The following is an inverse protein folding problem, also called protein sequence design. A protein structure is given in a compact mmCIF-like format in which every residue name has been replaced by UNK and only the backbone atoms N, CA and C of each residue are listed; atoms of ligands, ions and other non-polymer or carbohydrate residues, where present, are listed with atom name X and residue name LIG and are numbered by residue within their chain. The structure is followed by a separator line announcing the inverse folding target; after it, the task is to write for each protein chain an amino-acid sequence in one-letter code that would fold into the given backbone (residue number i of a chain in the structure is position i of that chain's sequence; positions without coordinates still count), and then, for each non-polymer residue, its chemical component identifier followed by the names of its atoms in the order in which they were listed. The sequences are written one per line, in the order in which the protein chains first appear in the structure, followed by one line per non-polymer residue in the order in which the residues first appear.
data_IF_009152775722
#
_entry.id   IF_009152775722
#
_cell.length_a   1.000
_cell.length_b   1.000
_cell.length_c   1.000
_cell.angle_alpha   90.00
_cell.angle_beta   90.00
_cell.angle_gamma   90.00
#
_symmetry.space_group_name_H-M   'P 1'
#
loop_
_entity.id
_entity.type
_entity.pdbx_description
1 polymer ?
#
# COMPACT_ATOMS: atom_id res chain seq x y z
N UNK A 1 -36.49 -4.78 16.85
CA UNK A 1 -35.74 -4.67 18.10
C UNK A 1 -35.28 -3.49 18.63
N UNK A 2 -35.35 -3.00 19.91
CA UNK A 2 -35.36 -1.67 19.62
C UNK A 2 -33.37 -1.25 19.27
N UNK A 3 -33.37 -0.26 18.74
CA UNK A 3 -32.38 0.70 18.12
C UNK A 3 -31.16 0.67 19.08
N UNK A 4 -30.85 0.74 20.38
CA UNK A 4 -30.19 0.19 21.34
C UNK A 4 -29.40 -0.61 21.26
N UNK A 5 -29.94 -1.77 21.18
CA UNK A 5 -29.46 -3.39 21.31
C UNK A 5 -28.39 -3.65 20.00
N UNK A 6 -29.49 -3.23 19.20
CA UNK A 6 -28.74 -2.99 17.44
C UNK A 6 -27.20 -2.52 17.57
N UNK A 7 -27.14 -1.33 18.19
CA UNK A 7 -26.34 -0.44 18.12
C UNK A 7 -25.00 -1.17 19.00
N UNK A 8 -25.10 -1.93 20.37
CA UNK A 8 -24.27 -2.02 21.33
C UNK A 8 -23.80 -3.82 20.77
N UNK A 9 -24.63 -4.30 19.76
CA UNK A 9 -24.07 -5.66 19.20
C UNK A 9 -22.91 -5.22 17.89
N UNK A 10 -23.45 -4.34 17.07
CA UNK A 10 -22.59 -4.02 16.28
C UNK A 10 -21.58 -3.24 17.22
N UNK A 11 -21.53 -2.63 17.58
CA UNK A 11 -20.43 -2.00 18.33
C UNK A 11 -19.31 -3.49 19.35
N UNK A 12 -19.64 -4.41 20.11
CA UNK A 12 -19.45 -5.60 20.39
C UNK A 12 -18.71 -5.72 19.29
N UNK A 13 -19.35 -6.58 18.20
CA UNK A 13 -18.70 -6.96 17.05
C UNK A 13 -17.51 -6.31 16.02
N UNK A 14 -17.46 -4.71 16.45
CA UNK A 14 -16.40 -3.77 15.96
C UNK A 14 -15.31 -4.04 16.67
N UNK A 15 -15.40 -4.06 18.10
CA UNK A 15 -14.61 -4.29 19.14
C UNK A 15 -13.58 -6.05 18.91
N UNK A 16 -14.87 -7.09 18.56
CA UNK A 16 -14.28 -8.71 18.25
C UNK A 16 -13.17 -8.19 16.92
N UNK A 17 -13.70 -7.63 15.82
CA UNK A 17 -13.10 -7.82 14.85
C UNK A 17 -11.41 -7.08 15.47
N UNK A 18 -11.87 -5.64 15.72
CA UNK A 18 -10.56 -5.30 15.89
C UNK A 18 -9.49 -6.14 16.76
N UNK A 19 -10.16 -6.90 17.64
CA UNK A 19 -9.11 -7.76 18.93
C UNK A 19 -8.58 -8.79 17.96
N UNK A 20 -9.54 -9.29 16.95
CA UNK A 20 -9.03 -10.20 16.09
C UNK A 20 -8.39 -9.64 15.04
N UNK A 21 -8.03 -8.85 14.61
CA UNK A 21 -7.04 -8.23 13.88
C UNK A 21 -5.57 -8.29 14.56
N UNK A 22 -5.25 -7.87 15.90
CA UNK A 22 -4.46 -7.88 16.71
C UNK A 22 -3.64 -9.27 16.52
N UNK A 23 -4.32 -10.27 16.80
CA UNK A 23 -4.32 -11.61 17.40
C UNK A 23 -3.82 -12.46 16.15
N UNK A 24 -3.73 -11.47 14.88
CA UNK A 24 -3.21 -12.15 13.61
C UNK A 24 -1.86 -11.51 12.98
N UNK A 25 -1.39 -10.65 13.61
CA UNK A 25 0.10 -9.83 13.37
C UNK A 25 1.22 -11.69 12.95
N UNK A 26 1.63 -11.24 11.95
CA UNK A 26 2.67 -12.19 11.31
C UNK A 26 3.56 -12.61 12.20
N UNK A 27 4.06 -13.79 12.73
CA UNK A 27 5.34 -14.06 13.66
C UNK A 27 6.74 -14.17 12.63
N UNK A 28 7.76 -13.12 12.98
CA UNK A 28 8.79 -13.19 12.16
C UNK A 28 9.06 -15.28 11.77
N UNK A 29 9.39 -15.51 10.45
CA UNK A 29 10.23 -16.92 10.06
C UNK A 29 10.92 -16.70 11.18
N UNK A 30 11.28 -17.99 11.70
CA UNK A 30 12.75 -18.57 12.05
C UNK A 30 14.03 -17.98 10.98
N UNK A 31 15.24 -17.37 11.60
CA UNK A 31 16.12 -16.84 10.72
C UNK A 31 16.54 -18.14 10.25
N UNK A 32 17.29 -18.34 9.07
CA UNK A 32 17.85 -19.54 8.77
C UNK A 32 19.00 -19.32 9.49
N UNK A 33 19.77 -20.46 9.04
CA UNK A 33 21.67 -20.46 9.69
C UNK A 33 22.02 -19.48 8.88
N UNK A 34 23.14 -19.43 9.73
CA UNK A 34 24.47 -18.41 8.99
C UNK A 34 24.86 -19.40 7.82
N UNK A 35 25.25 -19.15 6.95
CA UNK A 35 25.77 -19.89 5.88
C UNK A 35 25.13 -20.60 4.19
N UNK A 36 23.49 -19.52 4.66
CA UNK A 36 22.43 -20.35 3.01
C UNK A 36 22.55 -19.07 2.60
N UNK A 37 22.97 -19.19 1.39
CA UNK A 37 23.20 -18.32 -0.05
C UNK A 37 21.56 -17.67 -0.42
N UNK A 38 21.55 -16.71 -0.06
CA UNK A 38 20.14 -15.64 -0.34
C UNK A 38 20.55 -15.35 -1.64
N UNK A 39 19.27 -15.43 -2.63
CA UNK A 39 19.29 -15.17 -4.12
C UNK A 39 19.89 -13.22 -3.92
N UNK A 40 20.28 -13.22 -5.28
CA UNK A 40 20.83 -11.76 -5.69
C UNK A 40 19.31 -10.85 -5.73
N UNK A 41 18.90 -9.88 -5.75
CA UNK A 41 17.59 -8.55 -5.34
C UNK A 41 17.95 -7.72 -6.32
N UNK A 42 17.26 -7.44 -7.25
CA UNK A 42 17.09 -6.10 -8.32
C UNK A 42 15.77 -5.32 -7.78
N UNK A 43 16.22 -4.04 -6.86
CA UNK A 43 15.31 -3.00 -6.61
C UNK A 43 15.01 -2.01 -7.74
N UNK A 44 14.31 -1.85 -7.55
CA UNK A 44 13.42 -1.28 -8.76
C UNK A 44 12.44 -0.16 -8.37
N UNK A 45 12.85 0.93 -8.53
CA UNK A 45 12.74 2.41 -8.31
C UNK A 45 12.25 3.09 -9.32
N UNK A 46 10.20 2.86 -9.61
CA UNK A 46 10.04 4.21 -10.90
C UNK A 46 10.09 5.29 -9.82
N UNK A 47 10.42 6.13 -10.70
CA UNK A 47 10.79 7.73 -10.21
C UNK A 47 9.99 9.06 -10.84
N UNK A 48 9.44 9.61 -10.96
CA UNK A 48 8.63 10.79 -11.52
C UNK A 48 8.35 12.26 -10.44
N UNK A 49 9.32 12.99 -10.30
CA UNK A 49 9.23 14.56 -9.54
C UNK A 49 9.43 13.81 -8.32
N UNK A 50 10.73 13.01 -7.75
CA UNK A 50 10.81 12.49 -6.61
C UNK A 50 12.37 12.90 -6.07
N UNK A 51 12.52 14.40 -6.41
CA UNK A 51 13.36 14.80 -5.40
C UNK A 51 13.50 15.19 -4.12
N UNK A 52 12.66 15.32 -3.47
CA UNK A 52 12.39 15.30 -2.20
C UNK A 52 12.48 13.99 -1.53
N UNK A 53 12.03 13.07 -1.49
CA UNK A 53 11.75 11.55 -1.26
C UNK A 53 13.15 10.74 -1.55
N UNK A 54 13.74 10.61 -2.95
CA UNK A 54 14.81 9.47 -3.38
C UNK A 54 15.98 9.76 -2.21
N UNK A 55 16.13 10.78 -1.88
CA UNK A 55 17.67 11.22 -1.71
C UNK A 55 17.56 10.33 -0.34
N UNK A 56 16.11 10.17 0.43
CA UNK A 56 16.39 9.20 2.02
C UNK A 56 16.04 7.52 1.61
N UNK A 57 15.46 7.25 0.23
CA UNK A 57 15.34 6.04 0.12
C UNK A 57 16.99 5.71 0.21
N UNK A 58 17.47 6.18 -0.86
CA UNK A 58 18.91 5.73 -1.36
C UNK A 58 19.54 6.15 -0.31
N UNK A 59 19.86 6.52 0.28
CA UNK A 59 20.62 6.41 2.45
C UNK A 59 19.84 5.82 3.24
N UNK A 60 19.09 5.34 2.67
CA UNK A 60 18.38 3.54 3.66
C UNK A 60 18.84 2.46 2.76
N UNK A 61 19.01 2.16 1.96
CA UNK A 61 19.79 0.86 1.08
C UNK A 61 21.25 1.08 1.66
N UNK A 62 22.11 2.12 1.81
CA UNK A 62 23.50 2.02 2.29
C UNK A 62 23.79 0.96 3.60
N UNK A 63 22.69 0.97 4.70
CA UNK A 63 22.89 0.36 5.54
C UNK A 63 22.18 -1.04 5.65
N UNK A 64 21.53 -1.56 4.93
CA UNK A 64 21.07 -2.56 4.22
C UNK A 64 22.03 -4.22 4.73
N UNK A 65 21.69 -4.49 5.60
CA UNK A 65 22.16 -6.11 5.87
C UNK A 65 21.34 -7.41 4.70
N UNK A 66 22.31 -7.12 4.08
CA UNK A 66 21.78 -8.25 2.91
C UNK A 66 23.09 -8.28 1.70
N UNK A 67 23.36 -9.92 1.48
CA UNK A 67 24.42 -10.16 0.95
C UNK A 67 25.14 -9.73 -0.79
N UNK A 68 23.93 -9.46 -1.41
CA UNK A 68 24.06 -9.02 -2.72
C UNK A 68 22.45 -8.11 -2.99
N UNK A 69 22.53 -7.17 -3.71
CA UNK A 69 21.48 -6.33 -4.25
C UNK A 69 21.91 -5.30 -5.20
N UNK A 70 21.20 -4.73 -6.08
CA UNK A 70 21.09 -3.77 -6.93
C UNK A 70 20.02 -2.58 -7.38
N UNK A 71 20.26 -1.25 -7.15
CA UNK A 71 19.45 -0.40 -7.24
C UNK A 71 19.07 -0.07 -8.46
N UNK A 72 17.89 -0.07 -9.38
CA UNK A 72 17.81 0.62 -9.72
C UNK A 72 16.34 1.33 -10.29
N UNK A 73 17.12 3.04 -10.86
CA UNK A 73 15.86 3.85 -10.61
C UNK A 73 15.64 4.09 -12.11
N UNK A 74 14.21 3.67 -12.49
CA UNK A 74 13.88 4.44 -13.91
C UNK A 74 12.95 6.02 -13.52
N UNK A 75 13.54 7.10 -14.22
CA UNK A 75 13.65 8.22 -14.12
C UNK A 75 12.47 7.87 -15.77
N UNK A 76 10.94 8.44 -15.18
CA UNK A 76 9.70 8.55 -15.80
C UNK A 76 9.68 10.42 -16.27
N UNK A 77 10.63 10.74 -17.10
CA UNK A 77 10.87 12.10 -17.14
C UNK A 77 10.69 13.71 -16.45
N UNK A 78 11.58 13.13 -15.48
CA UNK A 78 11.50 13.92 -14.56
C UNK A 78 12.12 15.25 -14.63
N UNK A 79 10.91 16.42 -14.30
CA UNK A 79 11.27 17.85 -14.48
C UNK A 79 12.28 18.49 -13.26
N UNK A 80 11.91 18.10 -12.47
CA UNK A 80 13.08 18.27 -10.92
C UNK A 80 14.49 17.37 -11.62
N UNK A 81 15.03 17.75 -9.84
CA UNK A 81 16.73 17.00 -9.23
C UNK A 81 16.70 15.62 -9.65
N UNK A 82 15.61 15.02 -9.84
CA UNK A 82 15.31 13.39 -9.32
C UNK A 82 16.81 12.35 -10.23
N UNK A 83 16.33 12.66 -11.65
CA UNK A 83 17.75 12.13 -11.74
C UNK A 83 18.82 12.27 -11.59
N UNK A 84 19.33 13.56 -11.86
CA UNK A 84 20.27 14.06 -10.77
C UNK A 84 21.02 13.32 -9.80
N UNK A 85 20.10 13.50 -8.60
CA UNK A 85 20.51 13.25 -7.00
C UNK A 85 20.31 11.58 -7.34
N UNK A 86 19.48 10.61 -7.76
CA UNK A 86 20.15 9.46 -7.87
C UNK A 86 21.18 8.68 -8.50
N UNK A 87 21.91 9.37 -9.78
CA UNK A 87 23.23 9.56 -9.92
C UNK A 87 24.23 9.93 -9.26
N UNK A 88 24.09 10.55 -8.44
CA UNK A 88 24.87 11.58 -7.38
C UNK A 88 24.75 10.27 -5.63
N UNK A 89 23.59 9.67 -5.77
CA UNK A 89 23.73 8.89 -4.74
C UNK A 89 24.44 7.56 -5.17
N UNK A 90 24.76 6.87 -6.47
CA UNK A 90 25.85 6.02 -6.78
C UNK A 90 24.11 4.99 -7.46
N UNK A 91 23.07 5.43 -7.55
CA UNK A 91 22.34 4.00 -8.27
C UNK A 91 22.55 4.62 -9.64
N UNK A 92 22.13 2.81 -10.37
CA UNK A 92 21.69 2.52 -11.69
C UNK A 92 20.54 3.49 -12.31
N UNK A 93 20.88 4.35 -13.08
CA UNK A 93 19.87 5.45 -13.76
C UNK A 93 19.51 4.93 -15.10
N UNK A 94 17.97 4.66 -15.40
CA UNK A 94 17.48 4.60 -16.31
C UNK A 94 16.40 5.59 -16.73
N UNK A 95 16.54 5.84 -18.15
CA UNK A 95 15.45 7.27 -18.24
C UNK A 95 14.36 6.17 -18.84
N UNK A 96 13.25 6.01 -19.16
CA UNK A 96 12.31 5.93 -19.16
C UNK A 96 12.27 6.09 -20.80
N UNK A 97 11.87 5.34 -21.81
CA UNK A 97 11.71 5.68 -23.02
C UNK A 97 10.09 6.42 -23.04
N UNK A 98 9.81 7.11 -24.30
CA UNK A 98 8.45 7.87 -24.01
C UNK A 98 7.14 6.77 -24.17
N UNK A 99 5.87 6.83 -23.03
CA UNK A 99 4.61 6.71 -22.17
C UNK A 99 3.90 6.04 -23.71
N UNK A 100 3.97 4.83 -24.41
CA UNK A 100 3.23 4.43 -25.08
C UNK A 100 2.03 4.25 -24.97
N UNK A 101 0.87 4.32 -26.17
CA UNK A 101 -0.50 4.11 -25.82
C UNK A 101 -1.03 3.22 -24.98
N UNK A 102 -2.05 2.96 -23.95
CA UNK A 102 -2.52 2.04 -23.73
C UNK A 102 -1.28 1.70 -22.00
N UNK A 103 -0.45 2.82 -22.28
CA UNK A 103 0.40 2.56 -20.50
C UNK A 103 -0.04 3.07 -19.81
N UNK A 104 0.59 2.78 -18.58
CA UNK A 104 0.45 3.79 -17.13
C UNK A 104 1.92 3.80 -17.04
N UNK A 105 2.40 5.15 -16.39
CA UNK A 105 4.10 5.52 -16.34
C UNK A 105 4.53 4.64 -15.26
N UNK A 106 3.86 4.33 -14.54
CA UNK A 106 4.61 3.60 -13.64
C UNK A 106 5.17 2.10 -14.15
N UNK A 107 4.05 1.61 -14.50
CA UNK A 107 4.02 0.06 -15.22
C UNK A 107 5.29 0.14 -16.31
N UNK A 108 5.00 1.39 -17.42
CA UNK A 108 6.14 0.89 -18.28
C UNK A 108 7.46 1.40 -17.51
N UNK A 109 7.68 2.78 -16.51
CA UNK A 109 8.37 2.84 -15.82
C UNK A 109 9.70 1.18 -15.35
N UNK A 110 8.48 0.37 -14.63
CA UNK A 110 8.73 -0.78 -13.67
C UNK A 110 9.23 -1.89 -15.23
N UNK A 111 8.54 -1.79 -16.13
CA UNK A 111 8.54 -3.10 -16.81
C UNK A 111 9.92 -2.80 -18.10
N UNK A 112 10.17 -1.73 -18.23
CA UNK A 112 11.77 -1.38 -18.95
C UNK A 112 13.11 -1.53 -17.74
N UNK A 113 12.79 -1.71 -16.12
CA UNK A 113 13.86 -1.67 -15.55
C UNK A 113 14.53 -3.93 -15.52
N UNK A 114 13.03 -4.41 -15.99
CA UNK A 114 12.91 -5.40 -15.61
C UNK A 114 14.03 -6.42 -16.89
N UNK A 115 14.71 -6.02 -17.39
CA UNK A 115 15.57 -6.72 -18.61
C UNK A 115 16.81 -6.45 -18.41
N UNK A 116 16.94 -5.21 -17.50
CA UNK A 116 18.33 -5.00 -17.15
C UNK A 116 18.35 -5.13 -15.40
N UNK A 117 17.91 -6.07 -15.28
CA UNK A 117 17.36 -6.03 -13.77
C UNK A 117 18.47 -7.94 -13.73
N UNK A 118 19.47 -7.47 -13.00
CA UNK A 118 20.59 -8.65 -12.24
C UNK A 118 19.66 -10.55 -11.66
N UNK A 119 18.68 -9.56 -10.73
CA UNK A 119 18.32 -10.43 -9.67
C UNK A 119 17.36 -11.97 -9.86
N UNK A 120 17.22 -12.74 -9.00
CA UNK A 120 16.71 -13.80 -8.73
C UNK A 120 15.15 -13.43 -8.41
N UNK A 121 14.78 -12.17 -7.65
CA UNK A 121 14.08 -11.61 -7.06
C UNK A 121 14.02 -10.17 -7.69
N UNK A 122 13.31 -10.08 -7.77
CA UNK A 122 12.26 -8.54 -7.94
C UNK A 122 12.29 -7.16 -7.23
N UNK A 123 11.78 -6.38 -6.46
CA UNK A 123 11.49 -5.49 -5.65
C UNK A 123 10.92 -4.71 -6.35
N UNK A 124 10.15 -4.31 -6.66
CA UNK A 124 8.94 -3.06 -6.98
C UNK A 124 8.91 -2.57 -5.71
N UNK A 125 9.73 -1.03 -5.48
CA UNK A 125 9.32 0.14 -4.31
C UNK A 125 8.96 1.08 -4.49
N UNK A 126 8.28 1.97 -3.92
CA UNK A 126 8.40 3.58 -3.94
C UNK A 126 9.29 4.60 -3.97
N UNK A 127 9.66 5.43 -4.16
CA UNK A 127 10.57 6.29 -4.14
C UNK A 127 10.40 7.10 -2.48
N UNK A 128 9.65 7.18 -1.99
CA UNK A 128 9.02 7.64 -0.61
C UNK A 128 9.09 6.94 0.68
N UNK A 129 9.65 5.27 0.33
CA UNK A 129 9.80 4.69 1.35
C UNK A 129 11.66 4.51 2.36
N UNK A 130 11.36 3.81 3.29
CA UNK A 130 12.72 3.92 4.26
C UNK A 130 12.61 2.18 4.58
N UNK A 131 13.86 1.72 4.00
CA UNK A 131 14.06 0.21 4.10
C UNK A 131 14.85 0.37 5.46
N UNK A 132 14.58 -0.74 6.29
CA UNK A 132 14.81 -1.24 7.55
C UNK A 132 16.63 -1.70 7.62
N UNK A 133 17.16 -2.05 7.94
CA UNK A 133 18.65 -2.38 7.76
C UNK A 133 18.17 -4.03 7.13
N UNK A 134 17.81 -4.66 8.56
CA UNK A 134 17.56 -5.98 7.98
C UNK A 134 15.78 -6.16 7.16
N UNK A 135 15.36 -5.59 6.76
CA UNK A 135 13.99 -5.47 6.17
C UNK A 135 13.99 -6.35 4.60
N UNK A 136 15.14 -6.24 4.43
CA UNK A 136 15.23 -6.59 2.85
C UNK A 136 15.42 -8.44 3.04
N UNK A 137 16.45 -8.60 4.28
CA UNK A 137 16.56 -9.98 4.51
C UNK A 137 15.03 -10.62 5.19
N UNK A 138 14.58 -10.33 5.51
CA UNK A 138 13.37 -10.80 6.66
C UNK A 138 12.67 -10.81 5.25
N UNK A 139 12.50 -10.00 4.32
CA UNK A 139 11.43 -10.02 3.58
C UNK A 139 11.54 -11.25 2.55
N UNK A 140 12.80 -11.96 2.33
CA UNK A 140 13.33 -12.64 1.42
C UNK A 140 13.00 -13.90 2.04
N UNK A 141 13.17 -13.52 3.39
CA UNK A 141 12.98 -15.28 4.39
C UNK A 141 11.70 -15.38 4.39
N UNK A 142 10.71 -14.69 5.20
CA UNK A 142 9.03 -14.45 4.62
C UNK A 142 8.57 -15.11 3.32
N UNK A 143 9.08 -14.80 1.96
CA UNK A 143 8.71 -15.12 0.51
C UNK A 143 8.90 -16.64 0.61
N UNK A 144 10.32 -16.58 1.38
CA UNK A 144 10.98 -18.24 0.98
C UNK A 144 9.99 -19.18 1.90
N UNK A 145 9.64 -18.87 3.26
CA UNK A 145 9.10 -19.82 4.20
C UNK A 145 7.68 -20.05 3.67
N UNK A 146 6.93 -18.53 2.96
CA UNK A 146 5.60 -19.43 2.79
C UNK A 146 5.34 -19.72 1.15
N UNK A 147 6.72 -20.18 0.24
CA UNK A 147 6.75 -20.08 -0.89
C UNK A 147 5.78 -19.01 -1.82
N UNK A 148 5.91 -18.14 -1.21
CA UNK A 148 5.03 -17.14 -2.15
C UNK A 148 5.54 -16.90 -3.22
N UNK A 149 5.72 -16.78 -4.75
CA UNK A 149 5.87 -16.43 -5.98
C UNK A 149 5.83 -14.63 -5.71
N UNK A 150 4.67 -13.78 -5.07
CA UNK A 150 4.69 -12.29 -4.55
C UNK A 150 4.60 -12.50 -3.53
N UNK A 151 5.25 -11.51 -2.84
CA UNK A 151 4.90 -10.78 -1.69
C UNK A 151 4.70 -9.24 -1.70
N UNK A 152 3.73 -9.08 -0.62
CA UNK A 152 3.42 -7.51 -0.47
C UNK A 152 3.55 -7.41 1.18
N UNK A 153 4.10 -5.89 1.54
CA UNK A 153 3.80 -6.04 2.97
C UNK A 153 3.48 -4.41 3.49
N UNK A 154 3.32 -4.57 4.88
CA UNK A 154 1.93 -3.19 5.05
C UNK A 154 3.25 -1.91 5.90
N UNK A 155 3.18 -0.92 5.41
CA UNK A 155 4.59 0.10 5.71
C UNK A 155 4.20 0.64 7.46
N UNK A 156 5.61 0.34 7.66
CA UNK A 156 4.78 1.49 9.02
C UNK A 156 4.88 2.76 8.88
N UNK A 157 3.76 3.73 9.38
CA UNK A 157 3.73 5.00 9.05
C UNK A 157 4.95 5.86 9.98
N UNK A 158 5.88 6.52 9.68
CA UNK A 158 6.98 7.20 10.63
C UNK A 158 6.29 8.66 11.31
N UNK A 159 5.38 9.15 9.79
CA UNK A 159 4.70 10.15 10.59
C UNK A 159 5.55 11.34 11.30
N UNK A 160 6.49 12.21 10.40
CA UNK A 160 6.75 13.41 11.77
C UNK A 160 5.23 14.41 11.67
N UNK A 161 5.85 15.00 13.25
CA UNK A 161 4.79 16.16 14.21
C UNK A 161 4.10 17.07 13.37
N UNK A 162 3.40 16.66 12.58
CA UNK A 162 1.75 16.91 11.70
C UNK A 162 0.80 16.25 11.61
N UNK A 163 -0.40 16.96 10.93
CA UNK A 163 -1.65 16.46 10.63
C UNK A 163 -1.78 15.04 10.65
N UNK A 164 -0.84 14.10 9.94
CA UNK A 164 -0.96 12.32 9.60
C UNK A 164 -0.69 11.74 10.99
N UNK A 165 -0.04 12.58 11.92
CA UNK A 165 -0.22 11.69 13.56
C UNK A 165 -1.19 11.54 13.78
N UNK A 166 -1.96 13.02 13.91
CA UNK A 166 -3.58 13.13 14.46
C UNK A 166 -4.40 12.55 13.52
N UNK A 167 -4.26 12.48 12.67
CA UNK A 167 -5.64 11.41 11.44
C UNK A 167 -4.86 10.03 10.99
N UNK A 168 -3.70 9.64 11.09
CA UNK A 168 -3.27 8.38 10.89
C UNK A 168 -3.51 6.83 11.35
N UNK A 169 -3.94 7.31 12.59
CA UNK A 169 -4.47 6.02 13.10
C UNK A 169 -5.69 5.41 12.35
N UNK A 170 -6.68 5.96 12.02
CA UNK A 170 -7.70 5.55 11.26
C UNK A 170 -7.49 4.79 9.91
N UNK A 171 -6.54 5.48 9.25
CA UNK A 171 -5.51 5.08 8.20
C UNK A 171 -4.62 3.54 8.37
N UNK A 172 -3.56 3.37 9.24
CA UNK A 172 -3.32 1.86 9.26
C UNK A 172 -4.63 1.01 9.75
N UNK A 173 -5.31 1.42 10.77
CA UNK A 173 -6.35 0.51 11.20
C UNK A 173 -6.89 0.07 9.80
N UNK A 174 -7.55 0.67 9.12
CA UNK A 174 -8.27 0.32 7.60
C UNK A 174 -7.13 -0.94 6.86
N UNK A 175 -5.81 -0.58 6.48
CA UNK A 175 -4.92 -0.57 5.96
C UNK A 175 -4.60 -2.60 6.62
N UNK A 176 -4.72 -2.19 7.81
CA UNK A 176 -4.36 -3.74 8.57
C UNK A 176 -5.87 -4.87 8.58
N UNK A 177 -6.51 -4.47 8.64
CA UNK A 177 -8.31 -4.99 8.65
C UNK A 177 -8.37 -5.26 7.52
N UNK A 178 -7.63 -4.94 6.47
CA UNK A 178 -7.79 -5.64 5.11
C UNK A 178 -6.68 -6.10 4.31
N UNK A 179 -5.21 -6.25 5.15
CA UNK A 179 -4.65 -7.86 4.79
C UNK A 179 -4.42 -8.88 5.53
N UNK A 180 -5.62 -9.06 6.13
CA UNK A 180 -5.53 -10.20 7.35
C UNK A 180 -6.49 -11.48 6.80
N UNK A 181 -7.12 -11.01 5.43
CA UNK A 181 -7.88 -12.08 4.24
C UNK A 181 -7.26 -13.10 3.60
N UNK A 182 -7.82 -14.43 3.84
CA UNK A 182 -7.21 -15.36 2.99
C UNK A 182 -7.31 -14.70 1.46
N UNK A 183 -6.52 -14.49 0.90
CA UNK A 183 -5.98 -13.89 -0.75
C UNK A 183 -6.86 -14.61 -1.47
N UNK A 184 -8.30 -14.15 -2.03
CA UNK A 184 -8.78 -15.36 -3.25
C UNK A 184 -8.96 -14.17 -4.55
N UNK A 185 -8.61 -14.56 -5.65
CA UNK A 185 -9.29 -13.27 -6.67
C UNK A 185 -10.42 -12.44 -6.70
N UNK A 186 -10.24 -11.20 -6.84
CA UNK A 186 -10.85 -9.99 -6.67
C UNK A 186 -11.52 -9.87 -5.48
N UNK A 187 -10.84 -10.50 -4.45
CA UNK A 187 -10.48 -10.19 -2.53
C UNK A 187 -9.16 -10.16 -1.97
N UNK A 188 -8.17 -9.35 -2.57
CA UNK A 188 -7.09 -9.11 -2.40
C UNK A 188 -6.61 -7.54 -1.90
N UNK A 189 -5.61 -7.97 -0.57
CA UNK A 189 -4.97 -6.40 -0.95
C UNK A 189 -3.48 -6.30 -0.76
N UNK A 190 -2.89 -5.65 -1.71
CA UNK A 190 -1.50 -5.45 -1.95
C UNK A 190 -1.61 -3.65 -1.67
N UNK A 191 -0.11 -3.30 -1.82
CA UNK A 191 0.34 -1.98 -1.03
C UNK A 191 1.85 -2.09 -1.81
N UNK A 192 1.19 -1.26 -3.18
CA UNK A 192 2.49 -0.65 -4.48
C UNK A 192 3.87 -0.18 -4.29
N UNK A 193 4.01 0.26 -2.67
CA UNK A 193 5.61 0.67 -2.32
C UNK A 193 6.10 -1.00 -1.86
N UNK A 194 5.89 -1.60 -1.97
CA UNK A 194 6.35 -3.24 -1.70
C UNK A 194 5.93 -4.14 -2.40
N UNK A 195 6.38 -4.53 -2.88
CA UNK A 195 6.31 -6.00 -4.14
C UNK A 195 7.51 -6.50 -4.64
N UNK A 196 8.13 -7.81 -3.60
CA UNK A 196 8.50 -8.31 -4.17
C UNK A 196 8.38 -9.96 -4.73
N UNK A 197 8.91 -9.96 -6.10
CA UNK A 197 8.54 -11.03 -7.14
C UNK A 197 9.49 -12.34 -6.75
N UNK A 198 9.48 -13.52 -7.17
CA UNK A 198 9.89 -13.81 -7.83
C UNK A 198 9.98 -13.66 -9.36
N UNK A 199 11.37 -13.77 -9.92
CA UNK A 199 11.48 -12.93 -11.38
C UNK A 199 10.92 -14.12 -12.26
N UNK A 200 11.28 -15.61 -12.28
CA UNK A 200 10.90 -16.71 -13.03
C UNK A 200 9.34 -16.72 -12.93
N UNK A 201 8.81 -16.27 -12.00
CA UNK A 201 7.50 -15.95 -11.97
C UNK A 201 6.86 -14.61 -12.74
N UNK A 202 7.46 -13.74 -12.36
CA UNK A 202 6.97 -12.78 -12.42
C UNK A 202 6.94 -12.34 -14.25
N UNK A 203 7.55 -13.12 -14.90
CA UNK A 203 8.30 -12.97 -16.60
C UNK A 203 7.26 -14.27 -16.91
N UNK A 204 6.93 -15.32 -16.18
CA UNK A 204 5.77 -16.17 -16.72
C UNK A 204 4.49 -15.60 -16.53
N UNK A 205 4.16 -14.74 -15.86
CA UNK A 205 3.03 -14.51 -15.55
C UNK A 205 2.64 -12.74 -16.49
N UNK A 206 3.51 -12.86 -16.78
CA UNK A 206 3.97 -11.23 -18.36
C UNK A 206 3.98 -10.42 -17.06
N UNK A 207 4.53 -9.88 -15.99
CA UNK A 207 4.42 -8.90 -15.10
C UNK A 207 3.71 -7.64 -15.59
N UNK A 208 4.13 -6.54 -15.58
CA UNK A 208 3.92 -5.04 -16.00
C UNK A 208 3.17 -5.06 -17.50
N UNK A 209 3.69 -6.10 -17.99
CA UNK A 209 3.38 -6.09 -19.42
C UNK A 209 1.67 -6.54 -19.66
N UNK A 210 0.94 -7.18 -18.54
CA UNK A 210 -0.08 -8.02 -18.49
C UNK A 210 -1.19 -6.79 -18.54
N UNK A 211 -0.50 -5.75 -17.23
CA UNK A 211 -1.02 -5.10 -16.63
C UNK A 211 -0.80 -3.46 -17.14
N UNK A 212 -0.52 -3.44 -18.03
CA UNK A 212 0.04 -2.10 -18.69
C UNK A 212 -0.67 -1.04 -18.69
N UNK A 213 -1.90 -1.32 -18.60
CA UNK A 213 -3.29 -0.32 -18.42
C UNK A 213 -4.19 0.19 -16.98
N UNK A 214 -3.73 -0.97 -16.13
CA UNK A 214 -4.25 -0.77 -15.12
C UNK A 214 -3.79 -0.16 -14.14
N UNK A 215 -4.73 0.73 -13.12
CA UNK A 215 -4.22 0.90 -11.97
C UNK A 215 -5.70 0.82 -10.71
N UNK A 216 -5.17 0.46 -9.47
CA UNK A 216 -3.84 0.74 -9.19
C UNK A 216 -2.91 -0.68 -9.45
N UNK A 217 -1.86 -0.68 -9.68
CA UNK A 217 -1.23 -1.31 -10.04
C UNK A 217 -0.25 -3.00 -9.48
N UNK A 218 -0.59 -2.16 -7.77
CA UNK A 218 -0.14 -3.49 -7.05
C UNK A 218 -1.21 -4.76 -6.98
N UNK A 219 -2.88 -4.04 -7.34
CA UNK A 219 -3.98 -5.21 -6.99
C UNK A 219 -4.18 -5.73 -8.55
N UNK A 220 -3.86 -5.33 -9.35
CA UNK A 220 -3.91 -5.92 -10.80
C UNK A 220 -2.59 -6.67 -10.63
N UNK A 221 -1.26 -6.21 -10.25
CA UNK A 221 -0.10 -7.35 -10.27
C UNK A 221 -0.84 -8.74 -9.04
N UNK A 222 -1.13 -8.64 -8.21
CA UNK A 222 -1.81 -10.06 -6.94
C UNK A 222 -2.39 -10.08 -7.27
N UNK A 223 -4.06 -9.71 -8.59
CA UNK A 223 -4.59 -10.88 -9.10
C UNK A 223 -4.16 -11.50 -10.22
N UNK A 224 -2.92 -11.18 -10.87
CA UNK A 224 -2.45 -11.76 -11.74
C UNK A 224 -1.87 -12.80 -11.32
N UNK A 225 -1.06 -12.59 -9.93
CA UNK A 225 -0.71 -13.53 -9.52
C UNK A 225 -1.19 -14.55 -9.32
N UNK A 226 -2.64 -14.36 -8.50
CA UNK A 226 -3.32 -15.84 -8.12
C UNK A 226 -4.10 -16.53 -9.80
N UNK A 227 -4.20 -15.57 -10.68
CA UNK A 227 -4.96 -16.03 -12.27
C UNK A 227 -4.27 -16.70 -12.62
N UNK A 228 -2.85 -16.51 -12.52
CA UNK A 228 -1.74 -17.46 -13.22
C UNK A 228 -1.03 -18.58 -12.71
N UNK A 229 -1.65 -19.11 -11.45
CA UNK A 229 -2.07 -20.17 -10.18
C UNK A 229 -0.55 -20.06 -9.44
N UNK A 230 0.23 -18.81 -9.37
CA UNK A 230 1.20 -18.25 -8.19
C UNK A 230 0.42 -17.98 -6.57
N UNK A 231 1.42 -17.81 -5.74
CA UNK A 231 1.05 -17.95 -4.55
C UNK A 231 1.46 -16.44 -4.15
N UNK A 232 0.47 -15.74 -3.80
CA UNK A 232 0.18 -14.14 -3.21
C UNK A 232 -0.18 -14.13 -1.52
N UNK A 233 1.01 -13.33 -1.15
CA UNK A 233 1.29 -12.98 0.28
C UNK A 233 1.52 -11.84 0.49
N UNK A 234 0.34 -11.38 1.77
CA UNK A 234 0.14 -10.26 2.17
C UNK A 234 1.24 -10.50 3.80
N UNK A 235 1.97 -9.68 3.40
CA UNK A 235 2.80 -9.65 5.01
C UNK A 235 2.43 -8.25 6.30
N UNK A 236 2.02 -8.70 7.62
CA UNK A 236 1.28 -7.86 8.26
C UNK A 236 2.29 -8.04 9.87
N UNK A 237 3.28 -8.45 9.47
CA UNK A 237 3.93 -8.76 10.96
C UNK A 237 5.19 -7.72 11.25
N UNK A 238 6.45 -7.85 11.77
CA UNK A 238 6.92 -6.66 11.95
C UNK A 238 7.49 -6.07 10.59
N UNK A 239 7.43 -4.43 10.32
CA UNK A 239 7.55 -4.11 9.01
C UNK A 239 8.68 -4.15 8.52
N UNK A 240 9.01 -4.18 6.73
CA UNK A 240 9.94 -4.18 6.51
C UNK A 240 10.41 -2.67 5.60
N UNK A 241 9.81 -2.16 5.99
CA UNK A 241 10.18 -0.33 5.20
C UNK A 241 9.02 0.20 6.17
N UNK A 242 9.72 1.93 6.65
CA UNK A 242 8.95 2.76 6.80
C UNK A 242 8.69 3.62 5.44
N UNK A 243 7.11 4.51 6.03
CA UNK A 243 6.56 5.70 4.44
C UNK A 243 6.39 6.86 5.51
N UNK A 244 6.56 7.91 4.31
CA UNK A 244 5.82 9.17 4.75
C UNK A 244 5.10 9.15 3.87
N UNK A 245 3.72 8.87 3.82
CA UNK A 245 2.85 8.47 3.10
C UNK A 245 1.66 9.57 2.50
N UNK A 246 1.47 11.03 2.85
CA UNK A 246 1.15 12.00 2.51
C UNK A 246 1.52 13.10 3.39
N UNK A 247 2.51 13.83 2.88
CA UNK A 247 3.39 14.96 3.62
C UNK A 247 2.69 15.95 3.88
N UNK A 248 1.38 16.57 3.23
CA UNK A 248 0.03 17.49 3.34
C UNK A 248 -1.32 16.89 3.30
N UNK A 249 -2.04 17.58 4.05
CA UNK A 249 -3.58 17.21 3.90
C UNK A 249 -4.64 16.81 2.50
N UNK A 250 -3.65 18.11 1.63
CA UNK A 250 -4.15 17.83 0.14
C UNK A 250 -3.72 16.32 -0.13
N UNK A 251 -2.44 16.08 0.02
CA UNK A 251 -2.09 15.20 -0.55
C UNK A 251 -2.84 13.80 -0.40
N UNK A 252 -3.28 13.86 0.93
CA UNK A 252 -3.95 12.58 1.55
C UNK A 252 -5.75 12.55 0.71
N UNK A 253 -6.20 13.87 0.59
CA UNK A 253 -7.24 13.79 0.11
C UNK A 253 -7.59 13.23 -1.31
N UNK A 254 -6.75 13.66 -2.42
CA UNK A 254 -5.66 13.33 -3.52
C UNK A 254 -5.79 11.82 -3.79
N UNK A 255 -4.40 11.76 -2.73
CA UNK A 255 -3.96 9.76 -2.85
C UNK A 255 -5.13 9.24 -1.99
N UNK A 256 -5.91 9.22 -1.56
CA UNK A 256 -7.42 8.50 -1.04
C UNK A 256 -8.11 8.42 -2.14
N UNK A 257 -8.92 9.83 -2.95
CA UNK A 257 -9.45 9.80 -3.78
C UNK A 257 -9.42 8.90 -5.13
N UNK A 258 -7.88 8.83 -5.32
CA UNK A 258 -7.65 8.00 -6.42
C UNK A 258 -7.59 6.49 -5.70
N UNK A 259 -7.29 6.07 -4.42
CA UNK A 259 -7.49 4.49 -4.12
C UNK A 259 -9.04 3.95 -4.17
N UNK A 260 -9.62 5.08 -3.75
CA UNK A 260 -11.16 4.92 -3.61
C UNK A 260 -11.73 4.27 -5.79
N UNK A 261 -11.01 5.55 -6.31
CA UNK A 261 -11.72 5.08 -7.64
C UNK A 261 -10.93 4.10 -8.22
N UNK A 262 -9.64 3.53 -7.81
CA UNK A 262 -8.44 2.36 -8.37
C UNK A 262 -9.49 1.25 -8.22
N UNK A 263 -9.58 1.18 -6.39
CA UNK A 263 -9.72 -0.23 -5.77
C UNK A 263 -11.31 -0.81 -6.16
N UNK A 264 -12.34 0.43 -6.11
CA UNK A 264 -13.98 0.27 -6.72
C UNK A 264 -13.97 -1.06 -7.51
N UNK A 265 -13.05 -0.68 -8.72
CA UNK A 265 -13.03 -1.30 -10.07
C UNK A 265 -12.47 -2.66 -9.67
N UNK A 266 -11.30 -2.75 -9.12
CA UNK A 266 -10.35 -3.99 -9.44
C UNK A 266 -10.56 -4.87 -8.24
N UNK A 267 -11.07 -4.49 -6.87
CA UNK A 267 -11.56 -6.05 -6.07
C UNK A 267 -13.08 -5.54 -5.91
N UNK A 268 -14.36 -6.75 -5.24
CA UNK A 268 -15.09 -6.46 -5.22
C UNK A 268 -15.30 -6.22 -3.44
N UNK A 269 -14.18 -6.46 -2.92
CA UNK A 269 -13.86 -5.69 -1.72
C UNK A 269 -13.84 -4.41 -1.31
N UNK A 270 -15.01 -3.41 -1.98
CA UNK A 270 -15.44 -2.67 -1.07
C UNK A 270 -14.43 -2.20 -0.04
N UNK A 271 -13.60 -2.74 0.74
CA UNK A 271 -13.08 -2.72 1.84
C UNK A 271 -12.67 -1.38 2.59
N UNK A 272 -12.34 -0.21 1.97
CA UNK A 272 -12.31 0.90 2.13
C UNK A 272 -13.70 1.90 2.50
N UNK A 273 -14.16 1.09 1.30
CA UNK A 273 -16.09 2.12 1.88
C UNK A 273 -16.90 1.29 2.39
N UNK A 274 -16.64 0.13 3.05
CA UNK A 274 -17.85 -0.82 4.11
C UNK A 274 -16.73 -0.71 5.20
N UNK A 275 -15.52 -0.07 5.10
CA UNK A 275 -14.92 0.00 6.74
C UNK A 275 -15.69 1.47 6.76
N UNK A 276 -15.63 2.49 6.05
CA UNK A 276 -16.07 4.20 5.99
C UNK A 276 -17.38 4.09 6.33
N UNK A 277 -18.40 2.85 5.43
CA UNK A 277 -19.36 2.78 6.26
C UNK A 277 -19.94 2.20 7.01
N UNK A 278 -19.31 1.68 7.59
CA UNK A 278 -19.07 0.77 9.13
C UNK A 278 -18.97 1.87 9.96
N UNK A 279 -18.14 2.53 9.56
CA UNK A 279 -18.08 3.87 10.62
C UNK A 279 -19.13 5.07 10.64
N UNK A 280 -19.50 4.96 9.24
CA UNK A 280 -20.39 6.03 9.18
C UNK A 280 -21.78 5.64 10.10
N UNK A 281 -21.73 4.03 9.26
CA UNK A 281 -23.17 3.61 10.28
C UNK A 281 -23.14 3.77 12.00
N UNK A 282 -21.50 3.28 12.04
CA UNK A 282 -21.30 3.72 13.99
C UNK A 282 -21.65 5.01 14.12
N UNK A 283 -21.42 5.98 13.63
CA UNK A 283 -21.71 7.45 13.71
C UNK A 283 -22.92 7.96 13.70
N UNK A 284 -23.81 7.27 13.07
CA UNK A 284 -25.25 7.44 12.77
C UNK A 284 -25.85 6.65 13.88
N UNK A 285 -25.47 5.56 14.28
CA UNK A 285 -26.41 4.81 14.98
C UNK A 285 -26.66 4.86 16.26
N UNK A 286 -25.44 5.75 17.11
CA UNK A 286 -25.46 5.77 18.67
C UNK A 286 -25.79 7.15 18.67
N UNK A 287 -27.31 7.21 19.76
CA UNK A 287 -26.92 8.85 20.22
C UNK A 287 -25.71 8.54 21.50
N UNK A 288 -25.04 9.75 21.87
CA UNK A 288 -23.72 9.54 22.20
C UNK A 288 -24.21 9.24 24.45
N UNK A 289 -26.03 9.65 24.48
CA UNK A 289 -25.80 9.85 25.68
C UNK A 289 -26.37 8.21 26.24
N UNK A 290 -26.71 6.95 25.28
CA UNK A 290 -26.90 5.93 25.50
C UNK A 290 -25.50 5.02 26.51
N UNK A 291 -25.27 4.45 27.61
CA UNK A 291 -24.88 4.32 28.31
C UNK A 291 -23.84 2.66 27.65
N UNK A 292 -25.09 2.08 27.41
CA UNK A 292 -24.08 0.76 26.24
C UNK A 292 -23.54 0.96 25.25
N UNK A 293 -23.52 2.01 24.30
CA UNK A 293 -22.69 2.29 23.59
C UNK A 293 -21.41 3.09 24.16
N UNK A 294 -21.02 3.39 24.86
CA UNK A 294 -20.02 3.95 25.46
C UNK A 294 -18.71 3.16 25.87
N UNK A 295 -19.37 2.22 26.38
CA UNK A 295 -18.09 0.68 26.70
C UNK A 295 -17.03 0.14 25.87
N UNK A 296 -17.83 0.02 24.70
CA UNK A 296 -17.34 -0.68 23.50
C UNK A 296 -16.83 0.45 22.79
N UNK A 297 -17.09 2.25 22.57
CA UNK A 297 -16.70 3.18 22.28
C UNK A 297 -15.30 3.01 23.00
N UNK A 298 -15.17 3.30 23.80
CA UNK A 298 -13.43 2.90 25.07
C UNK A 298 -12.81 1.87 25.00
N UNK A 299 -13.44 0.87 24.22
CA UNK A 299 -12.51 0.04 24.13
C UNK A 299 -11.85 -0.08 22.89
N UNK A 300 -12.68 -0.25 22.07
CA UNK A 300 -12.09 0.02 20.56
C UNK A 300 -11.13 1.20 20.25
N UNK A 301 -11.16 2.58 21.35
CA UNK A 301 -10.57 3.76 21.26
C UNK A 301 -9.38 3.36 21.82
N UNK A 302 -9.32 2.77 22.76
CA UNK A 302 -8.07 2.15 23.63
C UNK A 302 -7.00 1.17 22.95
N UNK A 303 -7.96 0.08 21.93
CA UNK A 303 -7.52 -0.63 21.57
C UNK A 303 -6.53 -0.08 20.23
N UNK A 304 -7.15 1.08 19.94
CA UNK A 304 -6.42 1.99 18.56
C UNK A 304 -5.31 3.00 18.82
N UNK A 305 -5.29 2.97 20.39
CA UNK A 305 -4.51 3.97 20.92
C UNK A 305 -3.05 2.66 21.21
N UNK A 306 -3.44 1.03 21.78
CA UNK A 306 -2.37 0.75 21.51
C UNK A 306 -1.94 -0.10 20.35
N UNK A 307 -2.76 -0.53 19.34
CA UNK A 307 -2.31 -1.30 18.35
C UNK A 307 -1.71 -0.27 16.92
N UNK A 308 -1.92 1.39 17.69
CA UNK A 308 -1.44 2.01 16.19
C UNK A 308 0.38 2.32 16.44
N UNK A 309 1.01 1.89 17.30
CA UNK A 309 2.40 1.44 17.88
C UNK A 309 2.69 0.47 17.11
N UNK A 310 1.92 -0.22 16.33
CA UNK A 310 2.17 -1.13 15.42
C UNK A 310 2.80 -1.08 14.15
N UNK A 311 2.12 -0.33 13.91
CA UNK A 311 2.49 0.10 12.35
C UNK A 311 2.54 1.75 11.62
N UNK A 312 2.62 2.46 13.14
CA UNK A 312 3.12 3.39 12.78
C UNK A 312 3.39 4.78 14.43
N UNK A 313 3.95 5.86 14.16
CA UNK A 313 3.98 7.01 15.30
C UNK A 313 3.54 7.99 15.62
N UNK A 314 1.87 7.44 15.28
CA UNK A 314 0.69 8.37 15.44
C UNK A 314 0.82 8.79 16.88
N UNK A 315 -0.14 9.98 17.29
CA UNK A 315 0.01 10.36 18.45
C UNK A 315 -1.50 10.13 19.29
N UNK A 316 -0.76 9.74 20.39
CA UNK A 316 -2.19 9.29 21.64
C UNK A 316 -3.73 10.15 21.39
N UNK A 317 -3.42 11.18 20.73
CA UNK A 317 -4.78 12.40 21.10
C UNK A 317 -5.60 11.77 19.53
N UNK A 318 -5.00 10.93 18.57
CA UNK A 318 -5.07 11.05 17.17
C UNK A 318 -6.64 10.22 17.63
N UNK A 319 -6.71 8.90 17.94
CA UNK A 319 -8.15 8.52 18.37
C UNK A 319 -9.17 9.09 18.77
N UNK A 320 -9.35 10.54 19.42
CA UNK A 320 -9.79 11.14 20.08
C UNK A 320 -10.39 12.19 18.43
N UNK A 321 -9.82 12.21 17.35
CA UNK A 321 -9.96 12.79 16.35
C UNK A 321 -10.22 11.60 14.87
N UNK A 322 -10.66 10.57 15.79
CA UNK A 322 -11.45 9.91 14.59
C UNK A 322 -12.57 10.12 14.05
N UNK A 323 -13.34 11.39 14.72
CA UNK A 323 -14.63 11.82 13.52
C UNK A 323 -14.08 12.99 12.52
N UNK A 324 -13.17 13.57 12.92
CA UNK A 324 -12.41 14.41 11.71
C UNK A 324 -12.05 13.55 10.52
N UNK A 325 -11.18 12.07 11.15
CA UNK A 325 -10.52 11.49 10.32
C UNK A 325 -11.59 10.86 9.40
N UNK A 326 -12.73 10.60 9.96
CA UNK A 326 -13.55 9.77 9.23
C UNK A 326 -14.53 11.03 8.18
N UNK A 327 -14.79 12.33 8.57
CA UNK A 327 -15.03 13.42 7.89
C UNK A 327 -14.40 13.47 6.44
N UNK A 328 -13.05 13.21 6.65
CA UNK A 328 -12.02 13.71 5.41
C UNK A 328 -12.08 12.67 4.63
N UNK A 329 -12.17 11.41 4.99
CA UNK A 329 -12.78 10.03 4.25
C UNK A 329 -13.77 10.46 3.48
N UNK A 330 -14.74 10.79 4.20
CA UNK A 330 -15.84 10.73 3.47
C UNK A 330 -15.98 11.46 2.45
N UNK A 331 -15.52 13.09 2.70
CA UNK A 331 -14.78 14.27 1.55
C UNK A 331 -14.15 13.15 0.30
N UNK A 332 -13.77 12.36 0.72
CA UNK A 332 -12.41 12.26 -0.56
C UNK A 332 -13.08 11.13 -1.23
N UNK A 333 -14.26 10.18 -0.49
CA UNK A 333 -14.61 9.41 -1.08
C UNK A 333 -15.72 9.86 -2.05
N UNK A 334 -16.53 10.93 -1.34
CA UNK A 334 -17.58 12.10 -2.36
C UNK A 334 -17.33 12.78 -3.50
N UNK A 335 -15.77 12.51 -3.66
CA UNK A 335 -15.53 13.83 -4.31
C UNK A 335 -14.88 12.34 -5.36
N UNK A 336 -14.53 11.12 -5.29
CA UNK A 336 -14.10 10.00 -6.13
C UNK A 336 -15.34 9.72 -6.51
N UNK A 337 -16.40 9.34 -6.01
CA UNK A 337 -17.64 9.23 -6.89
C UNK A 337 -18.10 10.10 -7.58
N UNK A 338 -18.21 11.66 -7.21
CA UNK A 338 -18.23 13.01 -8.07
C UNK A 338 -17.81 12.93 -9.76
N UNK A 339 -16.05 12.27 -9.33
CA UNK A 339 -15.39 11.94 -10.74
C UNK A 339 -15.99 11.12 -11.20
N UNK A 340 -16.16 9.78 -10.94
CA UNK A 340 -16.78 8.60 -11.58
C UNK A 340 -18.11 8.75 -12.14
N UNK A 341 -18.73 9.56 -11.68
CA UNK A 341 -20.05 9.96 -12.26
C UNK A 341 -20.58 11.05 -13.10
N UNK A 342 -19.71 11.85 -13.21
CA UNK A 342 -19.16 13.10 -14.09
C UNK A 342 -18.08 12.59 -15.57
N UNK A 343 -17.57 11.78 -15.45
CA UNK A 343 -16.94 11.20 -16.57
C UNK A 343 -15.22 11.64 -16.74
N UNK A 344 -14.71 12.03 -15.22
CA UNK A 344 -13.71 12.97 -14.90
C UNK A 344 -12.24 11.98 -15.24
N UNK A 345 -11.71 12.32 -15.64
CA UNK A 345 -10.36 11.57 -15.70
C UNK A 345 -8.79 11.67 -14.75
N UNK A 346 -8.85 11.11 -14.20
CA UNK A 346 -8.26 10.91 -12.81
C UNK A 346 -6.39 11.93 -13.40
N UNK A 347 -6.07 12.81 -13.05
CA UNK A 347 -4.64 13.36 -13.35
C UNK A 347 -3.84 12.76 -12.06
N UNK A 348 -2.37 12.01 -12.31
CA UNK A 348 -1.49 12.45 -11.52
C UNK A 348 -0.13 12.25 -11.67
N UNK A 349 0.53 13.46 -10.99
CA UNK A 349 1.95 14.11 -11.46
C UNK A 349 1.78 14.49 -12.66
N UNK A 350 0.76 15.01 -13.21
CA UNK A 350 1.14 15.81 -14.43
C UNK A 350 0.45 14.95 -15.56
N UNK A 351 -0.15 13.79 -15.31
CA UNK A 351 -0.38 12.61 -16.50
C UNK A 351 -2.03 12.24 -16.22
N UNK A 352 -2.57 11.99 -17.28
CA UNK A 352 -3.73 11.24 -17.18
C UNK A 352 -3.37 9.84 -17.22
N UNK A 353 -4.31 9.21 -15.91
CA UNK A 353 -4.24 7.88 -15.88
C UNK A 353 -4.99 7.08 -16.62
N UNK A 354 -4.49 6.07 -17.67
CA UNK A 354 -5.28 5.37 -18.63
C UNK A 354 -6.09 4.47 -17.74
N UNK A 355 -7.80 4.56 -17.58
CA UNK A 355 -8.38 3.67 -16.97
C UNK A 355 -8.81 2.46 -17.90
N UNK A 356 -9.35 1.10 -17.19
CA UNK A 356 -9.32 0.07 -17.55
C UNK A 356 -10.85 0.36 -18.87
N UNK A 357 -11.78 1.58 -18.67
CA UNK A 357 -12.49 1.77 -20.07
C UNK A 357 -11.47 1.78 -21.06
N UNK A 358 -10.30 2.55 -21.36
CA UNK A 358 -9.97 3.25 -22.41
C UNK A 358 -8.82 1.73 -23.47
N UNK A 359 -8.81 1.15 -21.87
CA UNK A 359 -7.92 -0.23 -22.32
C UNK A 359 -8.85 -1.51 -23.76
N UNK A 360 -10.22 -1.21 -23.30
CA UNK A 360 -11.75 -1.74 -23.68
C UNK A 360 -11.91 -1.31 -25.25
N UNK A 361 -11.60 -0.10 -25.12
CA UNK A 361 -12.45 0.40 -26.92
C UNK A 361 -11.09 0.26 -27.71
N UNK A 362 -9.56 -0.30 -27.32
CA UNK A 362 -8.74 -0.37 -28.37
C UNK A 362 -9.29 -1.51 -29.00
N UNK A 363 -10.24 -2.51 -28.77
CA UNK A 363 -10.37 -4.07 -29.21
C UNK A 363 -11.16 -4.10 -30.21
N UNK A 364 -12.07 -3.14 -30.99
CA UNK A 364 -13.14 -3.44 -31.73
C UNK A 364 -12.17 -2.89 -33.10
#
# INVERSE_FOLDING_TARGET
MSHPVAAALAWAGAAIAFWRIGLRADADPPSRSEGECLPFVSIIVPARNEERALPTLLASFKNIDYPGFEIIVVDDHSSDRTAELARAAGARVLTAAPLPDGWNGKNWACHQAVPEAKGELLLFTDADTVHDPDGLRRAVNVLRARRADLLSALPYHRCEPRWERLMGPLHGLVLVASAHRTPKPRRLFAIGQFLLFDRTFYERCGGHVAVAAQYPDDLALANLCLRSGGRFSTWAGRPFFEVEMYPTFANFIDGWRRNVHGGLRQSRVSSPIETTLAFMAMAAGGHPTEIACLLPSVLVLALVLVRQRAWGRFSAWGPLLVPVSLAAYTVATALALYDMASGGTIRWKGRRLVGWADADRGKN
#
